data_IF_697348790231
#
_entry.id   IF_697348790231
#
_cell.length_a   1.000
_cell.length_b   1.000
_cell.length_c   1.000
_cell.angle_alpha   90.00
_cell.angle_beta   90.00
_cell.angle_gamma   90.00
#
_symmetry.space_group_name_H-M   'P 1'
#
loop_
_entity.id
_entity.type
_entity.pdbx_description
1 polymer ?
#
# COMPACT_ATOMS: atom_id res chain seq x y z
N UNK A 1 -45.56 9.25 25.47
CA UNK A 1 -45.16 7.89 25.74
C UNK A 1 -44.65 8.14 24.22
N UNK A 2 -45.57 8.44 23.11
CA UNK A 2 -45.05 7.95 21.88
C UNK A 2 -43.87 8.57 21.12
N UNK A 3 -43.36 9.84 21.56
CA UNK A 3 -42.43 10.74 21.35
C UNK A 3 -40.95 10.61 21.94
N UNK A 4 -40.97 9.75 23.17
CA UNK A 4 -40.11 9.23 23.48
C UNK A 4 -39.81 7.90 23.07
N UNK A 5 -40.41 6.79 22.37
CA UNK A 5 -40.14 5.76 21.86
C UNK A 5 -39.60 6.78 20.48
N UNK A 6 -40.12 7.81 19.90
CA UNK A 6 -39.70 7.93 18.35
C UNK A 6 -37.97 8.44 18.88
N UNK A 7 -38.15 9.10 19.59
CA UNK A 7 -36.58 10.14 19.90
C UNK A 7 -35.58 9.19 20.61
N UNK A 8 -35.69 7.68 20.77
CA UNK A 8 -34.86 6.70 21.68
C UNK A 8 -34.63 5.97 20.32
N UNK A 9 -35.57 5.59 19.16
CA UNK A 9 -35.54 4.44 17.93
C UNK A 9 -34.49 5.76 17.12
N UNK A 10 -34.60 6.76 17.19
CA UNK A 10 -33.84 8.22 16.35
C UNK A 10 -32.17 8.29 17.13
N UNK A 11 -31.96 7.93 18.15
CA UNK A 11 -30.93 8.04 18.79
C UNK A 11 -30.03 6.62 18.69
N UNK A 12 -30.93 5.16 18.64
CA UNK A 12 -30.29 3.95 18.48
C UNK A 12 -29.86 4.53 17.27
N UNK A 13 -30.69 4.42 16.03
CA UNK A 13 -30.15 4.86 14.17
C UNK A 13 -28.79 5.32 13.94
N UNK A 14 -28.64 6.77 15.38
CA UNK A 14 -27.56 7.63 15.22
C UNK A 14 -26.08 7.09 15.55
N UNK A 15 -26.75 6.18 17.00
CA UNK A 15 -25.20 5.36 17.20
C UNK A 15 -24.93 4.05 16.37
N UNK A 16 -25.96 3.43 15.66
CA UNK A 16 -25.54 2.11 14.60
C UNK A 16 -24.79 2.91 13.41
N UNK A 17 -25.29 4.28 12.68
CA UNK A 17 -24.50 4.64 11.57
C UNK A 17 -23.13 4.79 12.30
N UNK A 18 -23.15 5.73 13.69
CA UNK A 18 -21.32 6.10 13.62
C UNK A 18 -20.65 4.73 13.81
N UNK A 19 -21.19 3.86 14.31
CA UNK A 19 -20.51 2.72 14.95
C UNK A 19 -20.17 2.05 12.92
N UNK A 20 -20.99 2.05 12.48
CA UNK A 20 -20.75 1.79 10.85
C UNK A 20 -20.03 2.14 10.11
N UNK A 21 -20.01 3.19 10.43
CA UNK A 21 -18.98 4.63 9.91
C UNK A 21 -17.39 4.61 10.73
N UNK A 22 -17.01 4.34 11.91
CA UNK A 22 -16.34 3.73 12.66
C UNK A 22 -15.20 2.66 11.99
N UNK A 23 -16.25 1.86 11.80
CA UNK A 23 -16.01 0.65 11.28
C UNK A 23 -15.30 0.45 9.87
N UNK A 24 -16.12 1.41 8.87
CA UNK A 24 -15.47 1.68 7.73
C UNK A 24 -14.85 2.06 7.34
N UNK A 25 -13.99 3.17 8.45
CA UNK A 25 -12.69 4.39 8.70
C UNK A 25 -11.89 3.34 9.00
N UNK A 26 -11.91 2.34 9.41
CA UNK A 26 -11.04 1.54 10.72
C UNK A 26 -10.11 0.48 9.05
N UNK A 27 -11.22 0.03 8.59
CA UNK A 27 -11.15 -0.84 7.56
C UNK A 27 -10.42 -0.29 5.93
N UNK A 28 -10.74 0.97 6.24
CA UNK A 28 -10.10 1.67 4.94
C UNK A 28 -8.78 2.46 5.07
N UNK A 29 -8.25 2.71 6.66
CA UNK A 29 -7.09 2.99 6.88
C UNK A 29 -5.50 2.77 6.28
N UNK A 30 -5.83 0.76 6.53
CA UNK A 30 -4.47 0.03 6.56
C UNK A 30 -4.68 0.31 4.34
N UNK A 31 -5.79 0.53 3.61
CA UNK A 31 -6.03 0.65 2.39
C UNK A 31 -4.91 1.97 2.10
N UNK A 32 -5.53 3.22 2.86
CA UNK A 32 -5.02 4.49 2.58
C UNK A 32 -3.56 4.15 2.72
N UNK A 33 -3.20 3.75 3.85
CA UNK A 33 -1.56 3.83 4.30
C UNK A 33 -0.51 3.13 3.15
N UNK A 34 -1.32 1.78 2.38
CA UNK A 34 -0.67 0.96 1.16
C UNK A 34 -0.40 1.94 0.25
N UNK A 35 -1.39 2.67 -0.36
CA UNK A 35 -1.75 3.29 -1.33
C UNK A 35 -0.58 5.03 -1.25
N UNK A 36 -0.65 5.35 0.25
CA UNK A 36 0.09 6.57 0.40
C UNK A 36 1.61 6.03 0.27
N UNK A 37 1.99 5.10 0.68
CA UNK A 37 3.25 4.00 0.36
C UNK A 37 3.74 3.89 -0.76
N UNK A 38 2.99 3.49 -1.75
CA UNK A 38 2.45 3.61 -2.82
C UNK A 38 3.59 4.60 -4.07
N UNK A 39 2.47 5.96 -3.19
CA UNK A 39 3.20 7.12 -4.15
C UNK A 39 4.27 8.12 -3.81
N UNK A 40 4.25 7.38 -2.04
CA UNK A 40 6.06 7.62 -1.72
C UNK A 40 6.93 7.21 -2.50
N UNK A 41 6.73 5.82 -2.58
CA UNK A 41 8.08 4.97 -3.74
C UNK A 41 7.98 5.21 -4.61
N UNK A 42 6.90 5.80 -5.47
CA UNK A 42 7.32 6.19 -6.74
C UNK A 42 7.85 7.88 -6.90
N UNK A 43 7.97 8.00 -6.30
CA UNK A 43 8.30 9.58 -5.94
C UNK A 43 9.81 9.61 -6.01
N UNK A 44 10.31 8.71 -5.23
CA UNK A 44 11.88 8.11 -5.06
C UNK A 44 12.76 8.10 -6.14
N UNK A 45 13.61 9.06 -6.32
CA UNK A 45 14.69 8.32 -7.33
C UNK A 45 15.26 6.63 -6.75
N UNK A 46 15.85 6.00 -8.25
CA UNK A 46 16.37 4.95 -8.48
C UNK A 46 17.35 4.64 -6.87
N UNK A 47 18.03 5.57 -6.71
CA UNK A 47 18.98 5.79 -5.39
C UNK A 47 18.48 5.36 -4.35
N UNK A 48 17.80 6.29 -4.39
CA UNK A 48 16.62 6.32 -2.90
C UNK A 48 15.77 4.77 -2.65
N UNK A 49 15.37 4.35 -3.84
CA UNK A 49 14.76 3.28 -3.42
C UNK A 49 15.46 1.74 -3.62
N UNK A 50 17.10 2.19 -3.28
CA UNK A 50 17.71 1.14 -3.45
C UNK A 50 18.01 1.44 -1.69
N UNK A 51 18.52 2.68 -1.40
CA UNK A 51 18.90 2.90 0.15
C UNK A 51 17.60 2.12 0.96
N UNK A 52 16.52 2.82 0.63
CA UNK A 52 14.77 1.93 1.20
C UNK A 52 15.13 0.47 1.35
N UNK A 53 15.62 -0.06 0.51
CA UNK A 53 15.35 -1.87 0.03
C UNK A 53 16.41 -1.96 1.16
N UNK A 54 17.51 -1.46 0.97
CA UNK A 54 18.70 -2.12 2.12
C UNK A 54 17.96 -1.65 3.47
N UNK A 55 17.75 -0.55 3.86
CA UNK A 55 16.99 -0.09 5.75
C UNK A 55 16.10 -1.06 5.68
N UNK A 56 15.15 -1.42 5.13
CA UNK A 56 14.12 -2.76 5.15
C UNK A 56 14.62 -3.95 5.20
N UNK A 57 15.73 -4.63 4.33
CA UNK A 57 16.41 -5.63 5.17
C UNK A 57 17.09 -5.40 6.15
N UNK A 58 17.38 -4.32 6.58
CA UNK A 58 18.26 -4.00 7.88
C UNK A 58 17.15 -4.01 8.95
N UNK A 59 15.87 -4.05 9.20
CA UNK A 59 14.86 -4.34 9.87
C UNK A 59 14.68 -5.43 9.73
N UNK A 60 14.38 -6.08 8.94
CA UNK A 60 13.92 -7.49 8.88
C UNK A 60 14.86 -8.35 9.74
N UNK A 61 15.87 -8.18 9.64
CA UNK A 61 16.95 -8.62 10.46
C UNK A 61 17.03 -8.32 11.64
N UNK A 62 16.71 -7.50 11.99
CA UNK A 62 16.46 -6.87 13.10
C UNK A 62 15.57 -8.19 14.12
N UNK A 63 14.26 -8.26 13.29
CA UNK A 63 13.26 -9.05 14.03
C UNK A 63 12.01 -8.15 13.68
N UNK A 64 12.09 -7.19 13.24
CA UNK A 64 10.67 -6.60 12.55
C UNK A 64 10.06 -7.19 11.99
N UNK A 65 8.38 -7.47 12.13
CA UNK A 65 7.38 -8.29 11.59
C UNK A 65 7.00 -6.70 10.68
N UNK A 66 5.91 -7.51 9.21
CA UNK A 66 5.48 -6.78 8.27
C UNK A 66 6.25 -5.91 7.82
N UNK A 67 7.35 -5.66 7.81
CA UNK A 67 8.06 -5.09 6.89
C UNK A 67 8.63 -5.36 5.06
N UNK A 68 7.81 -4.27 4.57
CA UNK A 68 7.59 -4.87 3.01
C UNK A 68 9.09 -4.84 2.34
N UNK A 69 9.42 -6.45 2.47
CA UNK A 69 11.10 -5.90 1.81
C UNK A 69 11.25 -5.86 0.41
N UNK A 70 10.38 -5.72 -0.78
CA UNK A 70 10.94 -5.80 -2.16
C UNK A 70 9.15 -5.08 -2.45
N UNK A 71 9.32 -4.33 -3.21
CA UNK A 71 8.26 -3.55 -3.77
C UNK A 71 8.61 -3.71 -5.81
N UNK A 72 7.70 -3.13 -5.98
CA UNK A 72 7.67 -3.37 -7.70
C UNK A 72 8.42 -2.23 -8.09
N UNK A 73 9.61 -1.89 -8.99
CA UNK A 73 9.88 -0.93 -9.39
C UNK A 73 8.78 0.14 -10.05
N UNK A 74 7.83 -0.32 -11.56
CA UNK A 74 7.18 0.32 -11.54
C UNK A 74 6.05 1.14 -10.80
N UNK A 75 5.37 0.04 -10.29
CA UNK A 75 4.12 0.10 -9.33
C UNK A 75 3.77 0.40 -8.10
N UNK A 76 5.29 0.10 -7.54
CA UNK A 76 5.22 0.09 -5.83
C UNK A 76 4.37 -0.94 -5.22
N UNK A 77 3.49 -2.23 -6.21
CA UNK A 77 3.14 -3.05 -5.52
C UNK A 77 4.01 -3.70 -4.73
N UNK A 78 3.38 -4.20 -3.45
CA UNK A 78 4.21 -5.35 -2.24
C UNK A 78 4.65 -6.69 -3.49
N UNK A 79 5.87 -7.15 -3.36
CA UNK A 79 6.00 -8.51 -4.18
C UNK A 79 6.98 -9.22 -2.86
N UNK A 80 7.11 -8.63 -1.60
CA UNK A 80 7.65 -9.53 -0.39
C UNK A 80 7.31 -10.64 -0.89
N UNK A 81 8.10 -12.15 -0.66
CA UNK A 81 7.55 -13.24 -0.67
C UNK A 81 7.08 -13.86 -1.95
N UNK A 82 6.99 -12.96 -3.34
CA UNK A 82 6.48 -13.36 -4.14
C UNK A 82 7.59 -13.96 -5.20
N UNK A 83 7.85 -14.53 -6.42
CA UNK A 83 8.69 -14.91 -7.19
C UNK A 83 8.82 -13.62 -8.32
N UNK A 84 9.19 -12.48 -8.13
CA UNK A 84 9.74 -11.05 -8.88
C UNK A 84 9.98 -11.70 -10.79
N UNK A 85 9.24 -10.73 -11.38
CA UNK A 85 9.85 -10.84 -12.38
C UNK A 85 11.12 -9.82 -12.52
N UNK A 86 12.65 -10.29 -13.51
CA UNK A 86 13.30 -9.67 -13.00
C UNK A 86 13.86 -8.86 -14.26
N UNK A 87 14.58 -8.00 -14.85
CA UNK A 87 15.12 -7.38 -15.81
C UNK A 87 16.25 -6.16 -15.29
N UNK A 88 17.24 -6.54 -15.92
CA UNK A 88 18.69 -5.98 -15.39
C UNK A 88 18.76 -5.61 -13.58
N UNK A 89 19.03 -4.46 -13.34
CA UNK A 89 18.90 -4.68 -11.23
C UNK A 89 16.99 -4.56 -10.86
N UNK A 90 16.25 -4.55 -11.89
CA UNK A 90 14.79 -3.60 -11.43
C UNK A 90 13.56 -5.18 -10.95
N UNK A 91 12.95 -4.95 -10.15
CA UNK A 91 11.76 -6.22 -10.04
C UNK A 91 10.38 -6.03 -10.23
N UNK A 92 9.73 -6.21 -10.71
CA UNK A 92 8.36 -6.54 -11.12
C UNK A 92 7.72 -7.35 -10.93
N UNK A 93 6.34 -6.94 -10.49
CA UNK A 93 5.17 -7.69 -9.85
C UNK A 93 4.77 -8.29 -11.14
N UNK A 94 4.63 -8.06 -12.25
CA UNK A 94 4.02 -8.72 -13.21
C UNK A 94 4.52 -8.26 -14.79
N UNK A 95 4.13 -9.20 -16.04
CA UNK A 95 4.50 -9.05 -17.40
C UNK A 95 4.40 -8.00 -17.64
N UNK A 96 3.20 -6.86 -17.57
CA UNK A 96 2.58 -5.88 -17.56
C UNK A 96 3.78 -4.33 -17.43
N UNK A 97 4.47 -4.73 -16.24
CA UNK A 97 5.16 -3.79 -15.35
C UNK A 97 6.40 -3.48 -16.47
N UNK A 98 6.82 -5.20 -16.27
CA UNK A 98 7.99 -5.47 -16.84
C UNK A 98 8.40 -4.65 -18.25
N UNK A 99 7.04 -4.90 -19.02
CA UNK A 99 7.42 -4.57 -20.32
C UNK A 99 7.12 -2.83 -20.59
N UNK A 100 6.33 -2.06 -19.50
CA UNK A 100 6.65 -1.08 -19.94
C UNK A 100 7.34 0.05 -19.42
N UNK A 101 8.54 -0.78 -18.00
CA UNK A 101 9.66 0.44 -18.08
C UNK A 101 10.61 0.33 -19.62
N UNK A 102 10.71 -1.56 -19.64
CA UNK A 102 11.60 -1.10 -21.20
C UNK A 102 11.12 -0.92 -21.90
N UNK A 103 9.82 -0.47 -22.18
CA UNK A 103 9.34 0.88 -23.23
C UNK A 103 10.00 2.24 -22.97
N UNK A 104 9.98 2.74 -21.82
CA UNK A 104 10.74 3.78 -21.29
C UNK A 104 11.79 4.13 -21.44
N UNK A 105 12.83 2.80 -21.11
CA UNK A 105 14.37 2.86 -21.01
C UNK A 105 14.61 2.89 -22.76
N UNK A 106 13.86 2.76 -23.26
CA UNK A 106 13.92 2.73 -24.98
C UNK A 106 13.62 3.93 -26.13
N UNK A 107 13.26 5.05 -24.93
CA UNK A 107 12.42 6.59 -25.33
C UNK A 107 13.40 7.17 -25.07
N UNK A 108 14.60 7.15 -24.15
CA UNK A 108 15.59 7.98 -23.32
C UNK A 108 17.05 7.44 -23.70
N UNK A 109 17.22 7.07 -24.83
CA UNK A 109 18.70 6.80 -25.82
C UNK A 109 18.34 7.86 -26.70
#
# INVERSE_FOLDING_TARGET
ESEQLQAEKRRELRKAKRLKEREKRIADEPRRQEEAEQKRFLELSDREKRALAAERRLLAAAGKTGVVLTRCYLCAADITGKVPFTYENFLFCSMPCLKAHRKKSTQTQ
#
